data_IF_615584495513
#
_entry.id   IF_615584495513
#
_cell.length_a   1.000
_cell.length_b   1.000
_cell.length_c   1.000
_cell.angle_alpha   90.00
_cell.angle_beta   90.00
_cell.angle_gamma   90.00
#
_symmetry.space_group_name_H-M   'P 1'
#
loop_
_entity.id
_entity.type
_entity.pdbx_description
1 polymer ?
#
# COMPACT_ATOMS: atom_id res chain seq x y z
N UNK A 1 16.64 -2.63 6.11
CA UNK A 1 16.52 -1.91 4.93
C UNK A 1 15.73 -0.54 5.28
N UNK A 2 15.99 0.60 4.37
CA UNK A 2 15.16 1.71 4.31
C UNK A 2 13.97 1.45 3.00
N UNK A 3 13.29 2.60 3.23
CA UNK A 3 12.31 2.68 2.92
C UNK A 3 12.38 2.59 1.05
N UNK A 4 13.59 3.30 0.38
CA UNK A 4 13.33 3.28 -0.61
C UNK A 4 13.99 2.07 -1.53
N UNK A 5 14.60 0.86 -0.49
CA UNK A 5 14.94 -0.47 -1.00
C UNK A 5 13.73 -1.31 -0.54
N UNK A 6 12.79 -1.14 0.38
CA UNK A 6 11.54 -1.90 0.62
C UNK A 6 10.64 -1.26 -0.58
N UNK A 7 10.52 -0.13 -0.74
CA UNK A 7 9.84 0.23 -2.56
C UNK A 7 10.39 -0.07 -3.52
N UNK A 8 11.08 -0.47 -4.00
CA UNK A 8 11.86 -1.34 -4.70
C UNK A 8 11.55 -2.76 -4.99
N UNK A 9 11.76 -3.22 -3.93
CA UNK A 9 11.13 -4.59 -3.49
C UNK A 9 9.94 -4.63 -4.09
N UNK A 10 8.88 -4.27 -3.85
CA UNK A 10 7.29 -3.60 -3.82
C UNK A 10 6.66 -3.75 -4.73
N UNK A 11 7.53 -2.84 -5.44
CA UNK A 11 7.42 -1.96 -7.25
C UNK A 11 7.97 -2.79 -8.07
N UNK A 12 8.91 -3.98 -7.99
CA UNK A 12 9.59 -5.06 -8.88
C UNK A 12 8.69 -6.08 -8.44
N UNK A 13 7.73 -6.32 -7.27
CA UNK A 13 6.80 -7.57 -7.09
C UNK A 13 5.45 -7.47 -7.70
N UNK A 14 4.93 -5.61 -7.57
CA UNK A 14 4.06 -5.73 -8.17
C UNK A 14 4.14 -5.68 -9.71
N UNK A 15 5.27 -5.11 -10.43
CA UNK A 15 5.57 -5.86 -11.80
C UNK A 15 5.03 -7.39 -12.37
N UNK A 16 6.05 -8.11 -11.48
CA UNK A 16 5.79 -9.59 -11.90
C UNK A 16 4.60 -9.90 -12.19
N UNK A 17 3.57 -9.42 -10.74
CA UNK A 17 2.26 -10.14 -10.77
C UNK A 17 1.30 -9.12 -11.82
N UNK A 18 1.52 -8.05 -12.63
CA UNK A 18 1.07 -7.54 -13.46
C UNK A 18 1.60 -7.77 -14.62
N UNK A 19 2.63 -8.24 -14.99
CA UNK A 19 3.02 -9.48 -16.39
C UNK A 19 2.81 -10.70 -16.43
N UNK A 20 2.52 -11.20 -15.06
CA UNK A 20 1.46 -12.56 -15.29
C UNK A 20 0.34 -12.77 -15.26
N UNK A 21 -0.61 -11.83 -14.95
CA UNK A 21 -1.69 -11.76 -14.40
C UNK A 21 -2.74 -11.09 -15.15
N UNK A 22 -1.91 -9.54 -15.56
CA UNK A 22 -2.67 -8.69 -16.02
C UNK A 22 -3.85 -7.84 -15.13
N UNK A 23 -4.50 -6.44 -15.86
CA UNK A 23 -5.11 -6.56 -14.98
C UNK A 23 -6.61 -7.08 -15.27
N UNK A 24 -7.72 -6.41 -13.94
CA UNK A 24 -9.03 -7.26 -14.00
C UNK A 24 -9.74 -7.96 -13.35
N UNK A 25 -8.86 -8.42 -11.93
CA UNK A 25 -9.08 -8.56 -10.79
C UNK A 25 -9.48 -8.15 -9.51
N UNK A 26 -9.92 -8.35 -8.84
CA UNK A 26 -10.46 -7.58 -7.45
C UNK A 26 -9.25 -7.57 -6.85
N UNK A 27 -9.82 -6.30 -5.96
CA UNK A 27 -8.38 -5.59 -5.20
C UNK A 27 -8.11 -6.20 -4.28
N UNK A 28 -8.64 -7.37 -3.81
CA UNK A 28 -8.23 -8.30 -2.71
C UNK A 28 -7.75 -9.58 -2.82
N UNK A 29 -7.86 -9.96 -4.47
CA UNK A 29 -6.98 -10.84 -5.36
C UNK A 29 -5.93 -10.56 -5.32
N UNK A 30 -5.36 -9.50 -5.84
CA UNK A 30 -4.33 -9.11 -5.50
C UNK A 30 -3.25 -9.08 -4.61
N UNK A 31 -3.94 -8.36 -3.55
CA UNK A 31 -3.54 -8.05 -2.09
C UNK A 31 -3.23 -9.41 -1.39
N UNK A 32 -3.76 -10.46 -1.32
CA UNK A 32 -3.63 -11.88 -1.13
C UNK A 32 -2.35 -12.43 -1.84
N UNK A 33 -1.96 -12.12 -3.30
CA UNK A 33 -0.83 -12.34 -3.83
C UNK A 33 0.57 -11.27 -3.80
N UNK A 34 -0.02 -10.46 -3.42
CA UNK A 34 1.07 -9.22 -2.93
C UNK A 34 1.63 -9.57 -1.62
N UNK A 35 1.11 -9.91 -0.86
CA UNK A 35 1.27 -10.40 0.56
C UNK A 35 2.31 -12.24 0.44
N UNK A 36 1.50 -12.36 -0.28
CA UNK A 36 2.26 -14.07 -0.35
C UNK A 36 3.66 -13.94 -1.01
N UNK A 37 4.12 -12.69 -2.16
CA UNK A 37 5.24 -13.03 -2.73
C UNK A 37 6.47 -12.08 -2.01
N UNK A 38 5.51 -10.86 -1.14
CA UNK A 38 6.34 -10.09 -0.47
C UNK A 38 7.06 -11.23 1.26
N UNK A 39 5.90 -12.25 1.30
CA UNK A 39 6.20 -12.97 2.30
C UNK A 39 7.22 -14.14 2.32
N UNK A 40 7.72 -14.66 0.61
CA UNK A 40 8.37 -15.37 0.41
C UNK A 40 9.81 -14.60 0.10
N UNK A 41 9.85 -13.69 0.03
CA UNK A 41 11.03 -12.94 -0.13
C UNK A 41 11.86 -12.62 1.74
N UNK A 42 10.66 -12.97 2.43
CA UNK A 42 11.33 -12.69 3.97
C UNK A 42 10.83 -11.41 4.95
N UNK A 43 10.13 -11.02 3.70
CA UNK A 43 9.74 -9.43 4.48
C UNK A 43 8.42 -9.40 5.63
N UNK A 44 8.87 -8.92 6.73
CA UNK A 44 7.39 -8.54 7.86
C UNK A 44 6.66 -7.95 7.09
N UNK A 45 5.57 -8.57 7.01
CA UNK A 45 4.29 -7.51 6.88
C UNK A 45 2.96 -7.80 7.34
N UNK A 46 2.22 -6.68 8.35
CA UNK A 46 1.37 -6.56 9.11
C UNK A 46 0.08 -6.74 7.54
N UNK A 47 -0.87 -7.21 7.64
CA UNK A 47 -2.10 -7.09 6.99
C UNK A 47 -3.40 -6.93 7.31
N UNK A 48 -4.24 -6.08 6.44
CA UNK A 48 -5.43 -5.55 7.12
C UNK A 48 -5.41 -4.52 8.52
N UNK A 49 -4.11 -3.87 8.18
CA UNK A 49 -3.73 -3.34 9.95
C UNK A 49 -4.84 -2.19 10.26
N UNK A 50 -5.09 -2.36 11.26
CA UNK A 50 -6.35 -1.03 12.11
C UNK A 50 -5.19 -0.45 12.55
N UNK A 51 -5.72 0.95 11.94
CA UNK A 51 -4.55 2.31 12.00
C UNK A 51 -5.79 2.93 12.75
N UNK A 52 -5.37 3.01 14.16
CA UNK A 52 -6.29 3.97 15.20
C UNK A 52 -6.52 5.39 15.22
N UNK A 53 -7.62 6.39 15.13
CA UNK A 53 -7.34 7.68 15.45
C UNK A 53 -7.38 8.00 16.15
N UNK A 54 -6.69 9.01 17.11
CA UNK A 54 -6.41 9.54 18.23
C UNK A 54 -7.66 11.08 17.75
N UNK A 55 -8.63 11.64 18.60
CA UNK A 55 -9.70 12.31 18.28
C UNK A 55 -9.31 12.75 19.88
N UNK A 56 -9.38 14.27 20.49
CA UNK A 56 -8.94 14.48 21.88
C UNK A 56 -8.93 13.76 22.68
N UNK A 57 -7.63 13.07 22.92
CA UNK A 57 -6.86 12.00 23.41
C UNK A 57 -8.01 10.96 23.52
N UNK A 58 -9.40 10.40 23.11
CA UNK A 58 -10.05 9.21 22.71
C UNK A 58 -9.31 8.59 21.41
N UNK A 59 -9.05 7.39 21.98
CA UNK A 59 -8.61 6.01 20.85
C UNK A 59 -9.78 5.41 20.09
N UNK A 60 -9.69 5.99 19.01
CA UNK A 60 -11.05 5.33 18.15
C UNK A 60 -10.70 4.14 17.36
N UNK A 61 -11.68 3.06 17.24
CA UNK A 61 -10.87 1.53 16.35
C UNK A 61 -11.43 1.87 15.37
N UNK A 62 -12.14 3.15 15.20
CA UNK A 62 -13.15 2.99 13.44
C UNK A 62 -12.63 3.88 12.66
N UNK A 63 -10.96 3.47 13.04
CA UNK A 63 -10.13 3.95 11.88
C UNK A 63 -10.51 3.57 10.67
N UNK A 64 -8.83 3.61 10.49
CA UNK A 64 -8.40 3.19 9.05
C UNK A 64 -7.79 1.63 9.06
N UNK A 65 -8.29 1.15 7.74
CA UNK A 65 -7.31 -0.13 8.03
C UNK A 65 -6.58 -0.35 6.47
N UNK A 66 -5.43 -0.36 6.77
CA UNK A 66 -4.13 -0.15 5.74
C UNK A 66 -4.25 -1.72 5.12
N UNK A 67 -3.91 -2.00 4.18
CA UNK A 67 -3.58 -3.40 3.38
C UNK A 67 -2.78 -3.92 3.83
N UNK A 68 -1.55 -3.51 3.32
CA UNK A 68 -0.22 -3.79 4.11
C UNK A 68 0.50 -2.77 4.37
N UNK A 69 0.97 -2.82 5.16
CA UNK A 69 2.38 -2.41 6.30
C UNK A 69 3.55 -3.26 6.32
N UNK A 70 4.78 -3.04 5.11
CA UNK A 70 5.59 -4.08 4.96
C UNK A 70 7.31 -3.06 5.89
N UNK A 71 7.50 -3.68 6.76
CA UNK A 71 8.97 -3.56 7.76
C UNK A 71 8.56 -2.64 8.55
N UNK A 72 6.75 -2.67 9.13
CA UNK A 72 7.10 -1.20 9.95
C UNK A 72 7.15 0.52 9.50
N UNK A 73 7.41 0.16 7.95
CA UNK A 73 8.14 1.42 7.08
C UNK A 73 7.39 1.77 5.94
N UNK A 74 6.90 0.78 5.45
CA UNK A 74 5.94 1.89 3.72
C UNK A 74 4.42 0.54 4.08
N UNK A 75 3.79 1.66 3.53
CA UNK A 75 2.24 1.50 3.71
C UNK A 75 1.68 0.95 2.11
N UNK A 76 1.15 -0.05 2.26
CA UNK A 76 0.59 0.14 0.78
C UNK A 76 -0.86 0.16 0.86
N UNK A 77 -1.17 0.78 -0.18
CA UNK A 77 -2.85 0.61 -0.34
C UNK A 77 -3.02 0.30 -2.13
N UNK A 78 -3.84 -1.13 -2.38
CA UNK A 78 -4.16 -1.31 -3.19
C UNK A 78 -5.29 -0.86 -3.89
N UNK A 79 -5.74 -0.93 -5.00
CA UNK A 79 -6.88 -1.00 -5.93
C UNK A 79 -6.93 -1.22 -7.24
N UNK A 80 -7.98 -1.47 -7.51
CA UNK A 80 -8.44 -2.04 -8.89
C UNK A 80 -9.86 -1.62 -9.85
N UNK A 81 -9.00 -0.27 -10.06
CA UNK A 81 -10.19 0.50 -10.55
C UNK A 81 -10.10 1.38 -11.37
N UNK A 82 -10.90 1.64 -12.72
CA UNK A 82 -10.89 2.47 -13.95
C UNK A 82 -10.45 3.66 -13.11
N UNK A 83 -10.49 4.50 -12.40
CA UNK A 83 -9.94 5.98 -12.23
C UNK A 83 -9.61 5.92 -10.31
N UNK A 84 -8.45 6.02 -10.10
CA UNK A 84 -8.26 6.59 -8.88
C UNK A 84 -8.31 8.11 -8.26
N UNK A 85 -9.65 8.09 -7.69
CA UNK A 85 -9.87 9.23 -7.19
C UNK A 85 -9.07 10.51 -6.61
N UNK A 86 -8.92 11.33 -6.10
CA UNK A 86 -8.30 12.51 -5.71
C UNK A 86 -8.29 12.56 -4.28
N UNK A 87 -9.15 11.99 -3.30
CA UNK A 87 -9.35 11.05 -2.00
C UNK A 87 -8.49 10.57 -1.91
N UNK A 88 -8.01 9.20 -2.41
CA UNK A 88 -7.19 7.88 -2.33
C UNK A 88 -5.68 8.56 -1.79
N UNK A 89 -5.31 9.54 -2.65
CA UNK A 89 -4.08 9.48 -2.16
C UNK A 89 -3.52 10.98 -1.17
N UNK A 90 -4.72 11.60 -0.78
CA UNK A 90 -4.50 12.77 0.36
C UNK A 90 -5.58 11.36 1.83
N UNK A 91 -5.88 10.29 1.64
CA UNK A 91 -5.97 9.64 2.69
C UNK A 91 -4.78 8.43 2.95
N UNK A 92 -4.19 8.33 2.11
CA UNK A 92 -2.45 7.83 2.29
C UNK A 92 -1.57 8.61 2.62
N UNK A 93 -1.83 9.80 2.54
CA UNK A 93 -0.86 10.52 3.38
C UNK A 93 -1.16 10.96 4.85
N UNK A 94 -3.01 10.85 4.97
CA UNK A 94 -3.60 11.05 6.17
C UNK A 94 -2.75 9.54 7.49
N UNK A 95 -2.76 8.73 6.12
CA UNK A 95 -2.29 7.59 7.46
C UNK A 95 -0.84 7.65 7.76
N UNK A 96 0.05 8.03 6.76
CA UNK A 96 1.55 8.19 6.74
C UNK A 96 1.79 9.09 8.10
N UNK A 97 0.95 10.40 8.30
CA UNK A 97 1.06 11.15 9.50
C UNK A 97 0.49 10.58 10.81
N UNK A 98 -0.44 9.68 10.80
CA UNK A 98 -1.59 9.23 11.98
C UNK A 98 -0.22 8.28 12.46
N UNK A 99 0.31 7.50 11.53
CA UNK A 99 1.26 6.15 12.16
C UNK A 99 2.51 6.51 11.85
N UNK A 100 2.99 8.09 11.78
CA UNK A 100 4.52 8.73 11.20
C UNK A 100 5.52 8.15 11.07
N UNK A 101 4.81 7.30 9.34
CA UNK A 101 5.83 5.96 8.97
C UNK A 101 6.02 7.50 7.61
N UNK A 102 6.84 7.56 6.94
CA UNK A 102 7.61 8.54 5.86
C UNK A 102 7.15 7.71 4.54
N UNK A 103 6.87 6.92 4.06
CA UNK A 103 6.41 6.51 2.53
C UNK A 103 5.46 5.18 2.33
N UNK A 104 4.18 5.57 1.80
CA UNK A 104 3.21 5.00 1.33
C UNK A 104 3.39 4.80 -0.10
N UNK A 105 2.90 3.92 -0.47
CA UNK A 105 2.90 3.26 -2.44
C UNK A 105 1.18 2.92 -2.45
N UNK A 106 0.46 3.81 -3.48
CA UNK A 106 -0.90 3.63 -3.71
C UNK A 106 -0.63 2.96 -5.00
N UNK A 107 -1.36 2.35 -5.16
CA UNK A 107 -1.34 1.08 -6.50
C UNK A 107 -2.16 0.47 -7.14
N UNK A 108 -2.05 1.06 -8.37
CA UNK A 108 -4.13 0.65 -9.28
C UNK A 108 -3.54 -0.43 -10.01
N UNK A 109 -3.77 -1.89 -10.10
CA UNK A 109 -3.73 -2.75 -10.81
C UNK A 109 -4.48 -3.00 -12.45
N UNK A 110 -5.18 -1.82 -11.87
CA UNK A 110 -6.25 -2.00 -13.62
C UNK A 110 -5.75 -0.75 -14.50
N UNK A 111 -4.75 -0.94 -14.40
CA UNK A 111 -3.82 0.32 -15.80
C UNK A 111 -3.17 -0.68 -16.58
N UNK A 112 -3.03 0.13 -17.47
CA UNK A 112 -2.86 -0.82 -18.62
C UNK A 112 -1.19 -1.25 -18.46
N UNK A 113 -0.71 -0.26 -18.10
CA UNK A 113 1.10 -0.84 -17.42
C UNK A 113 1.22 -0.04 -16.11
N UNK A 114 1.71 -1.34 -14.98
CA UNK A 114 1.88 -0.88 -13.50
C UNK A 114 2.39 0.18 -13.38
N UNK A 115 3.53 0.57 -14.19
CA UNK A 115 3.77 1.58 -13.46
C UNK A 115 3.14 3.40 -13.59
N UNK A 116 2.23 3.11 -14.66
CA UNK A 116 1.36 4.45 -14.34
C UNK A 116 -0.08 3.89 -13.31
N UNK A 117 0.11 3.31 -12.86
CA UNK A 117 -0.69 2.52 -11.43
C UNK A 117 -0.03 3.01 -10.17
N UNK A 118 1.54 3.06 -10.19
CA UNK A 118 2.14 3.17 -9.12
C UNK A 118 2.36 4.68 -8.55
N UNK A 119 1.56 4.97 -7.60
CA UNK A 119 1.76 6.62 -7.19
C UNK A 119 2.70 6.32 -5.65
N UNK A 120 3.66 7.23 -5.76
CA UNK A 120 4.50 7.12 -4.51
C UNK A 120 3.87 8.62 -3.38
N UNK A 121 3.68 8.56 -2.38
CA UNK A 121 3.64 9.67 -1.23
C UNK A 121 4.51 10.02 -0.21
N UNK A 122 5.01 10.93 -0.07
CA UNK A 122 5.73 10.81 1.13
C UNK A 122 5.70 11.83 2.15
N UNK A 123 5.81 11.15 3.69
CA UNK A 123 5.53 12.12 4.67
C UNK A 123 7.18 12.52 5.54
N UNK A 124 7.98 13.94 4.80
CA UNK A 124 9.20 13.86 5.69
C UNK A 124 10.24 13.05 5.52
N UNK A 125 9.83 12.18 4.26
CA UNK A 125 10.98 11.35 3.86
C UNK A 125 12.72 11.73 3.91
#
# INVERSE_FOLDING_TARGET
MNENEIAKIIVNTCYNIHVELGPGLLESVYEEILFHELSTLGLRIDRQKTIPLTWKGIKMEVGFRADLIVENKVIIELKSVENIAPVHPKQLLTYLKITRLKLGLLINFNEKLIKDGITRIVNNL
#
